data_IF_175989258217
#
_entry.id   IF_175989258217
#
_cell.length_a   1.000
_cell.length_b   1.000
_cell.length_c   1.000
_cell.angle_alpha   90.00
_cell.angle_beta   90.00
_cell.angle_gamma   90.00
#
_symmetry.space_group_name_H-M   'P 1'
#
loop_
_entity.id
_entity.type
_entity.pdbx_description
1 polymer ?
#
# COMPACT_ATOMS: atom_id res chain seq x y z
N UNK A 1 3.00 -8.91 -11.34
CA UNK A 1 3.09 -9.18 -9.98
C UNK A 1 4.73 -9.92 -9.38
N UNK A 2 5.75 -9.62 -9.39
CA UNK A 2 6.42 -10.36 -9.73
C UNK A 2 7.93 -10.52 -8.86
N UNK A 3 7.43 -9.53 -7.36
CA UNK A 3 8.42 -9.19 -6.56
C UNK A 3 7.35 -9.13 -5.34
N UNK A 4 8.31 -9.38 -4.01
CA UNK A 4 7.81 -8.83 -3.08
C UNK A 4 6.51 -7.45 -2.78
N UNK A 5 6.12 -6.80 -1.98
CA UNK A 5 5.17 -6.08 -1.95
C UNK A 5 6.16 -4.62 -0.61
N UNK A 6 6.12 -3.95 -1.46
CA UNK A 6 7.32 -2.79 0.01
C UNK A 6 6.29 -2.16 1.00
N UNK A 7 4.70 -2.59 0.78
CA UNK A 7 3.34 -2.17 1.88
C UNK A 7 2.32 -3.25 1.86
N UNK A 8 2.31 -3.21 3.19
CA UNK A 8 1.17 -4.44 3.49
C UNK A 8 0.20 -3.43 4.10
N UNK A 9 -0.95 -3.48 4.04
CA UNK A 9 -2.09 -2.83 4.69
C UNK A 9 -2.30 -3.69 5.71
N UNK A 10 -2.84 -3.43 7.47
CA UNK A 10 -3.13 -4.03 8.54
C UNK A 10 -4.67 -3.99 8.54
N UNK A 11 -5.64 -4.58 8.44
CA UNK A 11 -7.00 -3.96 9.28
C UNK A 11 -7.19 -4.70 10.27
N UNK A 12 -8.06 -3.77 10.83
CA UNK A 12 -8.30 -4.74 12.38
C UNK A 12 -9.17 -6.14 12.57
N UNK A 13 -10.37 -5.74 11.57
CA UNK A 13 -10.66 -7.02 11.11
C UNK A 13 -11.42 -7.23 10.30
N UNK A 14 -12.47 -8.24 9.86
CA UNK A 14 -12.71 -8.79 8.32
C UNK A 14 -14.43 -8.23 8.50
N UNK A 15 -14.91 -7.96 9.70
CA UNK A 15 -16.44 -7.14 10.20
C UNK A 15 -16.44 -5.67 9.64
N UNK A 16 -14.97 -4.82 9.49
CA UNK A 16 -14.61 -3.77 9.63
C UNK A 16 -14.52 -3.60 8.05
N UNK A 17 -13.54 -4.72 7.55
CA UNK A 17 -13.23 -4.09 5.74
C UNK A 17 -14.86 -4.70 4.96
N UNK A 18 -15.75 -5.73 5.59
CA UNK A 18 -17.11 -5.86 5.30
C UNK A 18 -18.15 -4.72 5.25
N UNK A 19 -17.99 -3.72 6.56
CA UNK A 19 -18.54 -3.00 6.75
C UNK A 19 -18.29 -1.81 5.69
N UNK A 20 -16.87 -1.51 5.59
CA UNK A 20 -16.42 -0.46 4.70
C UNK A 20 -16.73 -0.31 3.34
N UNK A 21 -17.02 -1.87 2.96
CA UNK A 21 -17.31 -2.12 1.57
C UNK A 21 -18.83 -2.28 1.15
N UNK A 22 -19.67 -2.58 1.93
CA UNK A 22 -20.87 -2.18 1.87
C UNK A 22 -21.65 -0.81 2.29
N UNK A 23 -21.51 -0.23 3.46
CA UNK A 23 -21.88 1.22 3.65
C UNK A 23 -21.28 2.07 2.58
N UNK A 24 -20.22 1.89 2.12
CA UNK A 24 -19.51 2.75 1.32
C UNK A 24 -19.71 2.46 0.22
N UNK A 25 -20.46 2.93 -0.87
CA UNK A 25 -20.66 2.74 -2.15
C UNK A 25 -19.31 3.37 -2.68
N UNK A 26 -18.66 2.44 -3.85
CA UNK A 26 -17.41 3.04 -4.50
C UNK A 26 -17.83 4.34 -5.13
N UNK A 27 -18.78 4.59 -6.11
CA UNK A 27 -18.96 5.66 -7.18
C UNK A 27 -18.26 6.84 -6.86
N UNK A 28 -19.19 7.65 -5.10
CA UNK A 28 -18.25 8.44 -4.84
C UNK A 28 -16.71 8.95 -4.97
N UNK A 29 -16.02 7.53 -4.97
CA UNK A 29 -15.06 7.44 -4.23
C UNK A 29 -13.91 7.18 -6.05
N UNK A 30 -14.47 7.05 -7.20
CA UNK A 30 -14.51 7.13 -8.21
C UNK A 30 -14.47 8.10 -8.55
N UNK A 31 -15.02 8.80 -7.98
CA UNK A 31 -15.40 10.80 -9.01
C UNK A 31 -14.27 11.06 -8.03
N UNK A 32 -14.00 10.92 -6.87
CA UNK A 32 -12.86 12.09 -6.33
C UNK A 32 -11.35 11.57 -6.60
N UNK A 33 -11.63 9.84 -7.27
CA UNK A 33 -10.08 9.92 -7.40
C UNK A 33 -9.78 10.23 -8.61
N UNK A 34 -8.85 11.30 -8.70
CA UNK A 34 -8.50 12.47 -10.00
C UNK A 34 -7.31 11.71 -10.75
N UNK A 35 -7.34 11.69 -12.07
CA UNK A 35 -6.33 10.51 -12.50
C UNK A 35 -5.11 11.15 -12.72
N UNK A 36 -4.72 11.27 -11.45
CA UNK A 36 -3.08 12.09 -11.14
C UNK A 36 -2.71 11.60 -10.41
N UNK A 37 -1.44 12.29 -9.82
CA UNK A 37 -0.16 11.47 -9.07
C UNK A 37 -0.53 10.08 -8.22
N UNK A 38 0.09 9.18 -8.78
CA UNK A 38 -0.58 7.73 -7.93
C UNK A 38 0.59 7.84 -7.41
N UNK A 39 0.84 7.46 -5.78
CA UNK A 39 1.61 7.61 -4.67
C UNK A 39 2.47 6.02 -4.86
N UNK A 40 3.82 6.13 -4.65
CA UNK A 40 4.83 5.35 -5.03
C UNK A 40 4.58 4.01 -4.35
N UNK A 41 4.98 2.75 -4.46
CA UNK A 41 4.80 1.34 -3.70
C UNK A 41 5.14 1.48 -2.28
N UNK A 42 6.13 2.52 -2.12
CA UNK A 42 7.30 2.74 -0.68
C UNK A 42 6.75 4.15 -0.01
N UNK A 43 5.71 4.97 -0.82
CA UNK A 43 5.28 6.27 -0.18
C UNK A 43 4.56 5.71 1.82
N UNK A 44 4.27 6.25 2.68
CA UNK A 44 4.12 6.38 3.51
C UNK A 44 3.51 7.88 3.82
N UNK A 45 2.32 8.25 4.01
CA UNK A 45 1.68 9.41 4.22
C UNK A 45 1.82 9.70 5.74
N UNK A 46 1.49 10.69 6.06
CA UNK A 46 1.37 11.52 7.40
C UNK A 46 0.12 11.18 7.91
N UNK A 47 -0.78 10.70 7.23
CA UNK A 47 -2.25 10.07 7.62
C UNK A 47 -1.97 8.60 7.93
N UNK A 48 -1.19 8.23 7.38
CA UNK A 48 -0.73 6.74 7.89
C UNK A 48 -0.36 6.11 9.39
N UNK A 49 -1.14 5.18 10.14
CA UNK A 49 -0.97 4.83 11.08
C UNK A 49 0.38 3.69 10.77
N UNK A 50 1.39 3.61 11.21
CA UNK A 50 2.84 2.83 10.54
C UNK A 50 3.41 2.14 11.93
N UNK A 51 2.70 0.51 11.56
CA UNK A 51 3.16 -0.23 12.47
C UNK A 51 4.87 -0.83 12.50
N UNK A 52 5.22 -0.74 11.09
CA UNK A 52 6.46 -0.86 11.05
C UNK A 52 7.29 -0.45 9.47
N UNK A 53 7.90 0.37 10.01
CA UNK A 53 9.24 1.01 8.96
C UNK A 53 9.96 -0.10 8.71
N UNK A 54 10.45 -0.10 7.85
CA UNK A 54 11.74 -0.91 6.85
C UNK A 54 12.30 0.05 6.15
N UNK A 55 13.97 -0.14 5.88
CA UNK A 55 15.20 0.37 4.95
C UNK A 55 14.18 0.75 3.95
N UNK A 56 13.75 0.08 3.17
CA UNK A 56 13.26 -0.35 2.02
C UNK A 56 14.52 -0.78 1.31
N UNK A 57 15.59 -0.91 1.72
CA UNK A 57 16.86 -0.90 1.09
C UNK A 57 17.07 -2.31 -0.11
N UNK A 58 15.88 -3.25 -0.27
CA UNK A 58 15.83 -4.58 -1.14
C UNK A 58 15.09 -3.31 -2.49
N UNK A 59 14.01 -2.85 -2.11
CA UNK A 59 13.29 -1.89 -2.92
C UNK A 59 14.96 -1.00 -4.08
N UNK A 60 15.16 -0.41 -3.34
CA UNK A 60 16.04 0.42 -3.40
C UNK A 60 16.85 -0.05 -4.31
N UNK A 61 17.94 -1.04 -3.72
CA UNK A 61 18.64 -1.64 -4.79
C UNK A 61 17.63 -2.16 -5.85
N UNK A 62 17.35 -2.33 -6.55
CA UNK A 62 16.07 -2.66 -7.73
C UNK A 62 15.43 -3.94 -7.49
N UNK A 63 15.22 -4.47 -6.83
CA UNK A 63 14.20 -5.75 -6.14
C UNK A 63 14.67 -6.93 -6.93
N UNK A 64 14.15 -7.76 -7.38
CA UNK A 64 14.54 -9.15 -7.48
C UNK A 64 15.12 -9.04 -9.15
N UNK A 65 15.29 -7.62 -9.91
CA UNK A 65 16.05 -7.49 -10.64
C UNK A 65 17.29 -7.27 -10.64
N UNK A 66 18.12 -6.80 -9.39
CA UNK A 66 19.34 -6.26 -8.65
C UNK A 66 19.50 -7.56 -8.11
N UNK A 67 19.47 -8.76 -7.61
CA UNK A 67 19.81 -9.80 -7.25
C UNK A 67 20.29 -9.72 -5.45
N UNK A 68 19.56 -8.59 -5.19
CA UNK A 68 19.54 -8.18 -3.54
C UNK A 68 18.82 -9.33 -2.86
N UNK A 69 19.53 -9.36 -1.76
CA UNK A 69 18.71 -10.40 -1.19
C UNK A 69 17.80 -9.61 -0.16
N UNK A 70 16.56 -9.99 0.05
CA UNK A 70 15.92 -9.12 1.19
C UNK A 70 16.36 -9.72 2.27
N UNK A 71 16.46 -8.46 3.27
CA UNK A 71 16.79 -8.44 4.51
C UNK A 71 16.19 -8.77 6.37
#
# INVERSE_FOLDING_TARGET
>A
ISDLQATYFVIESFDELFRMTEQRGFEPIYESLSPGFQYAKTAALDTDHIYHRGTQEYELRGGRGSAARPS
#
